data_IF_083043342452
#
_entry.id   IF_083043342452
#
_cell.length_a   1.000
_cell.length_b   1.000
_cell.length_c   1.000
_cell.angle_alpha   90.00
_cell.angle_beta   90.00
_cell.angle_gamma   90.00
#
_symmetry.space_group_name_H-M   'P 1'
#
loop_
_entity.id
_entity.type
_entity.pdbx_description
1 polymer ?
#
# COMPACT_ATOMS: atom_id res chain seq x y z
N UNK A 1 39.48 41.12 -4.18
CA UNK A 1 39.44 40.37 -5.50
C UNK A 1 37.79 39.50 -5.03
N UNK A 2 37.05 39.37 -5.57
CA UNK A 2 35.52 39.07 -5.65
C UNK A 2 35.56 37.60 -5.88
N UNK A 3 34.64 36.90 -4.90
CA UNK A 3 34.47 35.47 -5.12
C UNK A 3 33.21 34.96 -6.17
N UNK A 4 33.02 34.87 -7.74
CA UNK A 4 32.52 34.73 -7.66
C UNK A 4 31.39 33.57 -7.66
N UNK A 5 30.70 33.38 -7.32
CA UNK A 5 29.78 32.44 -6.85
C UNK A 5 29.28 31.40 -7.89
N UNK A 6 29.64 30.54 -8.88
CA UNK A 6 29.11 29.76 -10.11
C UNK A 6 27.70 29.75 -10.06
N UNK A 7 26.96 29.83 -10.81
CA UNK A 7 25.30 29.96 -11.16
C UNK A 7 25.01 28.73 -10.97
N UNK A 8 25.45 27.94 -11.13
CA UNK A 8 25.53 26.26 -11.00
C UNK A 8 25.02 25.65 -9.35
N UNK A 9 25.13 26.51 -8.38
CA UNK A 9 25.57 25.91 -7.11
C UNK A 9 24.15 26.38 -6.45
N UNK A 10 23.24 25.92 -6.85
CA UNK A 10 21.89 25.50 -6.55
C UNK A 10 21.73 24.13 -6.62
N UNK A 11 22.75 23.57 -4.69
CA UNK A 11 22.63 22.49 -3.92
C UNK A 11 21.44 22.44 -3.24
N UNK A 12 20.34 22.24 -4.04
CA UNK A 12 18.88 22.10 -3.73
C UNK A 12 19.09 21.31 -2.75
N UNK A 13 18.54 21.33 -1.44
CA UNK A 13 18.67 19.89 -0.07
C UNK A 13 17.79 18.83 -0.81
N UNK A 14 18.97 18.08 -0.66
CA UNK A 14 18.28 16.81 -1.13
C UNK A 14 17.52 16.46 -0.55
N UNK A 15 15.95 16.21 -0.81
CA UNK A 15 15.06 15.64 0.37
C UNK A 15 15.46 14.33 -0.36
N UNK A 16 15.28 13.84 1.24
CA UNK A 16 15.05 12.03 1.65
C UNK A 16 13.89 11.94 1.31
N UNK A 17 14.34 10.59 0.23
CA UNK A 17 12.84 9.68 -0.31
C UNK A 17 12.01 9.32 0.79
N UNK A 18 10.34 9.29 0.90
CA UNK A 18 9.94 9.01 1.59
C UNK A 18 8.41 8.03 1.13
N UNK A 19 8.07 7.01 2.10
CA UNK A 19 6.83 6.00 1.62
C UNK A 19 5.90 6.97 1.10
N UNK A 20 5.11 6.62 -0.14
CA UNK A 20 3.99 7.49 -0.95
C UNK A 20 2.76 6.00 -0.82
N UNK A 21 1.64 6.48 -0.50
CA UNK A 21 0.80 5.31 -1.11
C UNK A 21 -0.17 6.03 -2.43
N UNK A 22 -0.12 5.97 -3.59
CA UNK A 22 -0.64 6.44 -4.64
C UNK A 22 -2.04 5.47 -4.73
N UNK A 23 -2.83 6.30 -4.77
CA UNK A 23 -4.58 6.11 -5.58
C UNK A 23 -4.96 5.77 -6.75
N UNK A 24 -4.84 5.41 -7.30
CA UNK A 24 -5.70 5.24 -8.85
C UNK A 24 -6.80 4.92 -9.37
N UNK A 25 -7.84 6.06 -9.49
CA UNK A 25 -9.03 5.20 -10.39
C UNK A 25 -8.90 5.30 -11.46
N UNK A 26 -9.43 4.06 -12.66
CA UNK A 26 -9.34 3.57 -13.91
C UNK A 26 -10.13 2.56 -14.29
N UNK A 27 -10.83 2.92 -15.37
CA UNK A 27 -11.17 2.15 -15.74
C UNK A 27 -11.22 0.49 -15.86
N UNK A 28 -12.22 -0.24 -15.70
CA UNK A 28 -11.76 -1.68 -15.25
C UNK A 28 -11.76 -2.25 -16.43
N UNK A 29 -10.71 -2.22 -17.52
CA UNK A 29 -10.67 -3.03 -18.66
C UNK A 29 -9.35 -3.55 -19.05
N UNK A 30 -9.05 -4.94 -19.72
CA UNK A 30 -8.09 -5.32 -20.23
C UNK A 30 -6.91 -4.70 -20.61
N UNK A 31 -5.47 -5.06 -20.05
CA UNK A 31 -4.57 -3.94 -19.88
C UNK A 31 -4.40 -3.04 -19.35
N UNK A 32 -4.96 -2.28 -18.83
CA UNK A 32 -5.02 -1.00 -17.62
C UNK A 32 -4.17 -1.43 -16.52
N UNK A 33 -3.93 -2.17 -15.87
CA UNK A 33 -3.28 -2.66 -15.06
C UNK A 33 -1.92 -2.69 -15.18
N UNK A 34 -1.59 -3.55 -16.47
CA UNK A 34 -0.14 -3.27 -17.38
C UNK A 34 0.50 -2.21 -17.83
N UNK A 35 -0.40 -1.09 -18.23
CA UNK A 35 -0.03 0.02 -18.41
C UNK A 35 0.34 0.63 -17.53
N UNK A 36 -0.51 0.70 -15.87
CA UNK A 36 0.60 1.28 -15.20
C UNK A 36 1.60 1.38 -14.22
N UNK A 37 1.50 -0.36 -14.29
CA UNK A 37 2.94 -1.06 -14.27
C UNK A 37 3.73 -0.90 -14.77
N UNK A 38 3.84 -0.54 -16.27
CA UNK A 38 4.59 -0.27 -17.09
C UNK A 38 5.16 1.00 -16.89
N UNK A 39 4.35 1.65 -16.74
CA UNK A 39 4.85 3.30 -16.03
C UNK A 39 5.86 3.27 -15.38
N UNK A 40 5.98 2.34 -14.42
CA UNK A 40 6.68 2.43 -13.55
C UNK A 40 7.83 2.02 -13.54
N UNK A 41 8.03 0.39 -14.52
CA UNK A 41 9.27 -0.75 -14.41
C UNK A 41 9.72 0.49 -15.59
N UNK A 42 9.00 0.62 -16.62
CA UNK A 42 10.20 2.05 -17.91
C UNK A 42 10.77 3.09 -17.65
N UNK A 43 10.63 3.16 -16.00
CA UNK A 43 11.15 4.88 -15.26
C UNK A 43 12.24 4.08 -13.82
N UNK A 44 12.27 2.82 -13.74
CA UNK A 44 13.00 2.18 -12.89
C UNK A 44 12.43 2.39 -11.73
N UNK A 45 11.28 2.89 -11.25
CA UNK A 45 10.27 3.27 -9.80
C UNK A 45 9.74 1.95 -9.35
N UNK A 46 10.23 1.59 -8.44
CA UNK A 46 9.50 0.71 -7.24
C UNK A 46 8.44 0.81 -6.75
N UNK A 47 7.36 -0.96 -7.46
CA UNK A 47 6.47 -1.01 -6.58
C UNK A 47 6.48 -1.61 -4.98
N UNK A 48 6.58 -1.62 -4.23
CA UNK A 48 6.33 -2.14 -3.14
C UNK A 48 5.51 -3.11 -2.30
N UNK A 49 4.21 -2.51 -3.17
CA UNK A 49 2.81 -3.14 -2.70
C UNK A 49 1.99 -2.54 -3.80
N UNK A 50 1.19 -3.61 -4.08
CA UNK A 50 0.01 -3.03 -5.66
C UNK A 50 -1.08 -3.93 -5.06
N UNK A 51 -2.77 -3.48 -4.83
CA UNK A 51 -3.30 -3.35 -4.38
C UNK A 51 -4.65 -3.41 -5.38
N UNK A 52 -5.56 -3.71 -6.17
CA UNK A 52 -6.27 -4.07 -7.15
C UNK A 52 -7.70 -4.29 -6.80
N UNK A 53 -8.83 -3.48 -7.16
CA UNK A 53 -9.99 -4.24 -6.87
C UNK A 53 -11.12 -3.25 -8.01
N UNK A 54 -12.27 -4.03 -8.43
CA UNK A 54 -13.18 -3.22 -8.91
C UNK A 54 -14.12 -2.34 -7.59
N UNK A 55 -14.61 -0.94 -8.20
CA UNK A 55 -14.92 -0.59 -6.42
C UNK A 55 -16.48 -0.02 -7.26
N UNK A 56 -16.79 0.24 -8.52
CA UNK A 56 -17.98 0.63 -8.87
C UNK A 56 -18.16 -0.10 -10.52
N UNK A 57 -18.84 -1.39 -10.21
CA UNK A 57 -19.62 -2.22 -11.26
C UNK A 57 -20.54 -1.13 -12.39
N UNK A 58 -21.28 -0.27 -11.56
CA UNK A 58 -21.78 0.44 -12.67
C UNK A 58 -21.17 1.55 -13.75
N UNK A 59 -19.62 1.84 -13.38
CA UNK A 59 -19.13 2.73 -13.53
C UNK A 59 -18.00 2.10 -14.33
N UNK A 60 -17.71 0.65 -14.31
CA UNK A 60 -17.02 0.00 -14.97
C UNK A 60 -15.62 0.26 -14.00
N UNK A 61 -15.57 1.34 -12.78
CA UNK A 61 -13.99 1.51 -12.42
C UNK A 61 -13.02 0.75 -11.10
N UNK A 62 -12.03 0.28 -11.60
CA UNK A 62 -11.04 -0.25 -10.73
C UNK A 62 -10.37 1.28 -9.54
N UNK A 63 -9.84 0.20 -8.87
CA UNK A 63 -8.90 1.24 -8.15
C UNK A 63 -7.99 0.46 -7.56
N UNK A 64 -6.80 1.24 -8.05
CA UNK A 64 -5.07 0.39 -7.67
C UNK A 64 -4.52 1.44 -6.52
N UNK A 65 -4.15 0.54 -5.35
CA UNK A 65 -3.78 1.26 -4.05
C UNK A 65 -1.85 0.65 -4.84
N UNK A 66 -1.14 1.69 -5.16
CA UNK A 66 0.41 1.31 -4.90
C UNK A 66 0.94 2.40 -3.92
N UNK A 67 2.06 1.17 -3.44
CA UNK A 67 2.77 1.97 -2.56
C UNK A 67 4.37 1.82 -2.80
N UNK A 68 5.04 3.19 -3.01
CA UNK A 68 6.74 3.47 -3.16
C UNK A 68 7.00 4.02 -2.65
N UNK A 69 8.34 4.13 -2.84
CA UNK A 69 9.13 5.24 -2.17
C UNK A 69 9.94 6.49 -3.22
N UNK A 70 9.76 7.49 -2.76
CA UNK A 70 10.89 8.23 -3.42
C UNK A 70 10.98 9.87 -3.11
N UNK A 71 11.73 10.47 -3.79
CA UNK A 71 11.79 12.23 -3.09
C UNK A 71 10.20 12.11 -3.87
N UNK A 72 9.88 13.99 -3.29
CA UNK A 72 8.75 14.83 -3.59
C UNK A 72 8.69 14.68 -5.21
N UNK A 73 9.86 15.13 -5.49
CA UNK A 73 9.75 15.20 -6.96
C UNK A 73 9.54 14.07 -8.10
N UNK A 74 9.55 13.23 -7.38
CA UNK A 74 9.75 11.74 -8.42
C UNK A 74 8.76 11.67 -8.01
N UNK A 75 7.71 11.72 -7.23
CA UNK A 75 6.26 10.97 -6.71
C UNK A 75 4.95 12.23 -7.41
N UNK A 76 5.68 13.24 -7.58
CA UNK A 76 5.33 14.55 -8.38
C UNK A 76 5.02 13.75 -10.13
N UNK A 77 6.04 13.34 -10.41
CA UNK A 77 6.66 12.93 -11.81
C UNK A 77 5.76 12.04 -11.76
N UNK A 78 5.52 10.59 -10.94
CA UNK A 78 4.77 10.03 -11.28
C UNK A 78 3.05 10.14 -11.32
N UNK A 79 2.79 10.63 -10.43
CA UNK A 79 1.22 11.72 -10.69
C UNK A 79 0.91 12.04 -11.73
N UNK A 80 1.69 12.66 -12.50
CA UNK A 80 1.75 13.50 -13.83
C UNK A 80 1.89 12.66 -14.61
N UNK A 81 2.63 11.51 -14.67
CA UNK A 81 2.57 10.73 -15.58
C UNK A 81 1.61 9.41 -15.35
N UNK A 82 1.17 9.12 -14.64
CA UNK A 82 -0.63 8.54 -14.32
C UNK A 82 -1.78 9.59 -15.02
N UNK A 83 -1.33 10.71 -14.63
CA UNK A 83 -2.46 11.34 -15.32
C UNK A 83 -3.00 11.53 -16.73
N UNK A 84 -1.90 11.37 -17.20
CA UNK A 84 -1.67 10.87 -19.10
C UNK A 84 -2.08 9.66 -19.35
N UNK A 85 -2.05 9.14 -18.75
CA UNK A 85 -2.84 7.79 -19.06
C UNK A 85 -4.75 7.78 -19.25
N UNK A 86 -4.92 7.38 -20.96
CA UNK A 86 -6.37 7.44 -20.96
C UNK A 86 -7.38 6.92 -20.27
N UNK A 87 -7.06 5.69 -19.80
CA UNK A 87 -8.15 5.33 -18.67
C UNK A 87 -7.93 5.52 -17.29
N UNK A 88 -7.29 6.41 -17.22
CA UNK A 88 -7.07 7.32 -15.49
C UNK A 88 -8.06 8.66 -15.52
N UNK A 89 -9.09 8.03 -14.43
CA UNK A 89 -10.08 9.10 -14.09
C UNK A 89 -9.48 9.94 -13.12
N UNK A 90 -8.54 9.50 -11.74
CA UNK A 90 -8.28 10.54 -10.98
C UNK A 90 -6.75 9.65 -10.06
N UNK A 91 -5.84 10.14 -9.63
CA UNK A 91 -4.73 10.63 -8.76
C UNK A 91 -4.75 10.75 -7.73
N UNK A 92 -4.91 10.24 -6.56
CA UNK A 92 -4.70 10.79 -5.40
C UNK A 92 -3.09 9.96 -4.40
N UNK A 93 -2.22 11.20 -3.81
CA UNK A 93 -0.94 10.51 -3.14
C UNK A 93 -1.20 10.91 -1.60
N UNK A 94 -0.77 9.64 -0.70
CA UNK A 94 -1.20 10.24 0.63
C UNK A 94 0.51 9.66 1.03
N UNK A 95 0.84 10.64 2.28
CA UNK A 95 1.89 10.66 2.89
C UNK A 95 1.62 9.13 3.81
N UNK A 96 2.56 8.38 4.27
CA UNK A 96 2.27 7.07 4.86
C UNK A 96 2.10 7.97 6.64
N UNK A 97 2.63 9.30 7.16
CA UNK A 97 1.68 9.57 8.23
C UNK A 97 0.72 10.43 8.38
N UNK A 98 -0.27 10.35 7.14
CA UNK A 98 -1.16 11.65 6.73
C UNK A 98 -2.18 10.88 8.17
N UNK A 99 -2.47 11.62 9.02
CA UNK A 99 -3.51 11.53 10.01
C UNK A 99 -5.12 11.38 9.51
N UNK A 100 -5.22 11.63 8.25
CA UNK A 100 -6.86 12.18 7.47
C UNK A 100 -6.62 10.49 6.84
N UNK A 101 -6.03 10.11 6.51
CA UNK A 101 -5.97 8.46 5.82
C UNK A 101 -5.46 7.42 6.53
N UNK A 102 -6.49 6.52 6.70
CA UNK A 102 -6.58 4.71 7.43
C UNK A 102 -5.63 4.05 6.48
N UNK A 103 -4.64 3.53 6.75
CA UNK A 103 -4.00 2.59 5.60
C UNK A 103 -3.99 0.95 6.98
N UNK A 104 -4.47 0.17 6.00
CA UNK A 104 -4.77 -1.68 6.41
C UNK A 104 -4.24 -1.94 5.27
N UNK A 105 -3.89 -3.29 5.72
CA UNK A 105 -3.32 -4.64 5.19
C UNK A 105 -3.80 -5.92 6.05
N UNK A 106 -4.02 -6.48 5.04
CA UNK A 106 -5.04 -7.79 5.74
C UNK A 106 -3.54 -8.81 5.43
N UNK A 107 -3.47 -9.87 6.48
CA UNK A 107 -2.43 -10.57 5.89
C UNK A 107 -3.21 -12.15 6.77
N UNK A 108 -2.37 -13.14 6.19
CA UNK A 108 -3.26 -14.62 6.83
C UNK A 108 -1.33 -15.42 6.98
N UNK A 109 -1.91 -15.57 8.45
CA UNK A 109 -0.64 -15.77 8.99
C UNK A 109 -0.42 -17.80 8.99
N UNK A 110 0.07 -18.59 8.14
CA UNK A 110 -0.25 -20.00 8.47
C UNK A 110 1.04 -20.80 9.68
N UNK A 111 0.51 -21.17 10.53
CA UNK A 111 1.49 -21.61 11.41
C UNK A 111 1.69 -23.34 11.69
N UNK A 112 2.37 -24.51 11.87
CA UNK A 112 2.35 -25.33 11.98
C UNK A 112 3.38 -25.79 13.18
N UNK A 113 2.89 -26.20 13.71
CA UNK A 113 3.90 -26.16 15.27
C UNK A 113 2.49 -27.20 16.46
N UNK A 114 2.85 -27.50 17.72
CA UNK A 114 2.41 -28.21 18.48
C UNK A 114 1.54 -27.06 19.30
N UNK A 115 0.58 -27.73 19.98
CA UNK A 115 -0.45 -26.86 20.34
C UNK A 115 -0.07 -25.60 21.42
N UNK A 116 1.34 -25.80 21.91
CA UNK A 116 1.60 -24.98 22.88
C UNK A 116 2.27 -23.64 21.69
N UNK A 117 2.94 -24.44 21.39
CA UNK A 117 3.42 -23.22 20.06
C UNK A 117 2.18 -22.18 19.49
N UNK A 118 1.04 -23.00 18.79
CA UNK A 118 0.05 -22.53 18.18
C UNK A 118 -1.02 -21.27 19.25
N UNK A 119 -1.14 -21.91 20.51
CA UNK A 119 -1.39 -20.55 21.92
C UNK A 119 -0.92 -19.88 21.48
N UNK A 120 0.73 -19.99 21.75
CA UNK A 120 1.89 -18.79 22.00
C UNK A 120 1.68 -18.00 20.92
N UNK A 121 1.77 -18.39 19.49
CA UNK A 121 1.27 -17.58 18.30
C UNK A 121 0.27 -16.21 18.30
N UNK A 122 -0.88 -17.37 18.75
CA UNK A 122 -2.13 -16.49 19.06
C UNK A 122 -2.66 -15.48 19.86
N UNK A 123 -1.46 -15.69 21.11
CA UNK A 123 -1.86 -14.91 22.18
C UNK A 123 -0.66 -13.52 21.69
N UNK A 124 0.10 -14.26 20.97
CA UNK A 124 1.63 -12.72 20.54
C UNK A 124 0.57 -12.31 19.40
N UNK A 125 -0.71 -12.43 18.72
CA UNK A 125 -1.26 -11.88 17.67
C UNK A 125 -2.81 -10.89 18.41
N UNK A 126 -2.83 -10.84 19.92
CA UNK A 126 -4.12 -11.00 20.44
C UNK A 126 -4.35 -9.27 20.39
N UNK A 127 -3.20 -8.03 19.96
CA UNK A 127 -3.16 -7.03 20.14
C UNK A 127 -4.34 -6.68 18.96
N UNK A 128 -4.05 -7.29 17.73
CA UNK A 128 -4.63 -6.88 16.98
C UNK A 128 -5.73 -7.55 16.06
N UNK A 129 -6.35 -7.90 17.04
CA UNK A 129 -7.98 -8.73 17.25
C UNK A 129 -7.92 -9.75 16.19
N UNK A 130 -6.86 -10.72 16.29
CA UNK A 130 -6.55 -11.90 15.36
C UNK A 130 -8.02 -12.86 15.08
N UNK A 131 -8.70 -12.98 13.77
CA UNK A 131 -9.37 -14.09 13.54
C UNK A 131 -8.57 -15.37 13.60
N UNK A 132 -9.13 -16.17 14.08
CA UNK A 132 -8.60 -18.25 13.42
C UNK A 132 -9.79 -17.96 12.47
N UNK A 133 -8.93 -18.57 11.16
CA UNK A 133 -9.90 -18.86 10.24
C UNK A 133 -10.02 -20.83 9.63
N UNK A 134 -8.87 -21.18 9.94
CA UNK A 134 -8.59 -23.06 10.20
C UNK A 134 -7.83 -23.32 11.62
N UNK A 135 -8.03 -24.12 12.30
CA UNK A 135 -7.72 -24.98 13.37
C UNK A 135 -7.76 -26.20 13.12
N UNK A 136 -6.19 -26.69 13.79
CA UNK A 136 -6.62 -28.31 13.81
C UNK A 136 -5.19 -28.43 14.77
N UNK A 137 -5.08 -29.29 15.32
CA UNK A 137 -4.06 -29.83 16.52
C UNK A 137 -3.08 -29.38 16.05
N UNK A 138 -2.34 -29.71 14.82
CA UNK A 138 -0.84 -29.72 14.13
C UNK A 138 -0.95 -27.83 13.37
N UNK A 139 -1.92 -27.04 13.19
CA UNK A 139 -1.98 -26.22 12.25
C UNK A 139 -3.01 -25.17 12.86
N UNK A 140 -2.56 -23.99 12.06
CA UNK A 140 -3.42 -22.58 12.30
C UNK A 140 -3.42 -21.62 11.01
N UNK A 141 -4.72 -21.46 10.71
CA UNK A 141 -4.69 -20.42 9.96
C UNK A 141 -5.25 -18.56 10.66
N UNK A 142 -4.27 -18.16 11.06
CA UNK A 142 -4.54 -16.74 11.80
C UNK A 142 -4.76 -15.56 10.91
N UNK A 143 -5.91 -14.79 10.77
CA UNK A 143 -5.77 -13.10 10.16
C UNK A 143 -5.88 -12.14 10.65
N UNK A 144 -4.82 -11.39 10.51
CA UNK A 144 -4.80 -9.88 10.92
C UNK A 144 -5.04 -9.07 9.75
N UNK A 145 -5.31 -7.57 10.87
CA UNK A 145 -5.93 -6.28 10.21
C UNK A 145 -5.09 -5.88 10.57
N UNK A 146 -3.62 -4.84 9.89
CA UNK A 146 -2.75 -4.09 10.49
C UNK A 146 -2.19 -3.29 9.43
N UNK A 147 -1.54 -1.99 10.62
CA UNK A 147 -0.48 -1.51 9.27
C UNK A 147 0.66 -2.59 8.60
N UNK A 148 0.89 -1.89 7.65
CA UNK A 148 2.22 -2.31 6.79
C UNK A 148 3.54 -2.83 7.90
N UNK A 149 3.95 -2.29 8.17
CA UNK A 149 4.60 -2.07 9.62
C UNK A 149 4.70 -3.32 10.69
N UNK A 150 3.35 -3.03 11.12
CA UNK A 150 3.18 -4.35 11.61
C UNK A 150 2.85 -5.39 11.80
N UNK A 151 2.39 -5.82 10.18
CA UNK A 151 2.55 -7.20 9.84
C UNK A 151 4.14 -7.40 9.68
N UNK A 152 5.05 -6.52 9.15
CA UNK A 152 6.35 -7.16 9.23
C UNK A 152 6.90 -7.16 10.10
N UNK A 153 6.57 -6.32 11.37
CA UNK A 153 6.90 -6.64 12.61
C UNK A 153 6.86 -8.18 13.18
N UNK A 154 5.34 -8.74 13.08
CA UNK A 154 5.17 -10.06 13.44
C UNK A 154 5.13 -11.04 12.54
N UNK A 155 5.79 -10.67 10.89
CA UNK A 155 5.82 -11.68 10.35
C UNK A 155 7.60 -12.78 10.63
N UNK A 156 8.34 -11.24 11.81
CA UNK A 156 9.62 -11.43 11.80
C UNK A 156 9.57 -12.49 13.41
N UNK A 157 8.56 -11.60 14.13
CA UNK A 157 8.63 -11.76 15.37
C UNK A 157 7.91 -13.92 15.32
N UNK A 158 6.90 -14.20 14.59
CA UNK A 158 6.00 -15.22 14.39
C UNK A 158 6.68 -16.33 14.15
N UNK A 159 8.19 -16.04 13.17
CA UNK A 159 9.02 -17.35 12.86
C UNK A 159 8.77 -18.28 14.31
N UNK A 160 9.41 -18.07 15.22
CA UNK A 160 9.96 -18.82 16.79
C UNK A 160 8.23 -19.50 16.94
N UNK A 161 7.19 -19.63 16.80
CA UNK A 161 6.34 -20.36 16.95
C UNK A 161 5.63 -21.18 15.69
N UNK A 162 6.92 -21.45 14.78
CA UNK A 162 6.33 -22.63 13.96
C UNK A 162 5.41 -22.00 12.51
N UNK A 163 5.61 -20.56 12.49
CA UNK A 163 5.03 -19.77 11.27
C UNK A 163 5.40 -20.17 9.70
N UNK A 164 4.96 -20.82 8.60
CA UNK A 164 5.35 -21.36 7.80
C UNK A 164 5.14 -20.52 6.67
N UNK A 165 3.85 -19.72 6.45
CA UNK A 165 3.67 -19.06 5.10
C UNK A 165 3.07 -17.89 6.12
N UNK A 166 3.04 -16.66 5.03
CA UNK A 166 2.11 -15.34 5.42
C UNK A 166 2.07 -15.48 3.51
N UNK A 167 0.32 -14.48 3.89
CA UNK A 167 -0.17 -14.46 2.77
C UNK A 167 -0.39 -12.80 2.78
N UNK A 168 -0.34 -11.64 1.67
CA UNK A 168 -0.92 -10.80 2.35
C UNK A 168 -1.50 -9.86 0.87
N UNK A 169 -2.54 -9.07 1.61
CA UNK A 169 -3.55 -8.36 0.31
C UNK A 169 -2.29 -7.36 -0.47
N UNK A 170 -1.47 -6.64 0.43
CA UNK A 170 -0.87 -5.00 0.21
C UNK A 170 -1.73 -4.43 0.51
N UNK A 171 -1.26 -3.17 0.92
CA UNK A 171 -2.17 -1.87 1.40
C UNK A 171 -3.25 -1.49 0.87
N UNK A 172 -4.42 -1.20 1.65
CA UNK A 172 -5.61 0.06 1.27
C UNK A 172 -5.58 0.99 2.18
N UNK A 173 -5.74 1.91 0.97
CA UNK A 173 -6.04 3.28 1.58
C UNK A 173 -7.37 3.78 1.76
N UNK A 174 -7.73 4.90 2.45
CA UNK A 174 -8.88 5.36 2.26
C UNK A 174 -8.60 6.58 3.68
N UNK A 175 -9.67 7.75 3.04
CA UNK A 175 -9.79 9.42 3.51
C UNK A 175 -10.68 9.05 4.90
N UNK A 176 -10.76 9.71 6.02
CA UNK A 176 -11.36 10.21 6.66
C UNK A 176 -12.07 11.41 6.91
N UNK A 177 -12.10 12.35 5.69
CA UNK A 177 -13.18 13.39 5.89
C UNK A 177 -14.11 13.25 4.32
N UNK A 178 -15.24 13.75 4.67
CA UNK A 178 -16.31 13.71 3.85
C UNK A 178 -16.30 14.43 2.71
N UNK A 179 -14.67 15.47 2.74
CA UNK A 179 -14.45 16.52 1.56
C UNK A 179 -13.31 15.80 0.81
N UNK A 180 -12.74 14.99 0.67
CA UNK A 180 -11.83 14.49 0.22
C UNK A 180 -11.86 13.96 -1.30
N UNK A 181 -11.43 13.67 -1.86
CA UNK A 181 -11.30 13.25 -3.29
C UNK A 181 -12.17 12.02 -3.47
N UNK A 182 -12.68 11.14 -2.26
CA UNK A 182 -13.15 10.06 -2.51
C UNK A 182 -14.92 10.05 -2.31
N UNK A 183 -15.61 11.69 -1.90
CA UNK A 183 -16.69 11.90 -1.87
C UNK A 183 -17.23 12.93 -3.47
N UNK A 184 -16.39 13.61 -4.11
CA UNK A 184 -16.65 14.10 -5.33
C UNK A 184 -16.74 13.11 -6.26
N UNK A 185 -17.08 12.03 -6.06
CA UNK A 185 -17.57 11.27 -7.19
C UNK A 185 -19.41 10.83 -6.58
N UNK A 186 -20.10 11.25 -5.73
CA UNK A 186 -21.15 10.98 -5.55
C UNK A 186 -22.04 12.30 -6.19
N UNK A 187 -21.61 13.43 -6.77
CA UNK A 187 -22.43 14.60 -7.17
C UNK A 187 -22.36 14.75 -8.76
N UNK A 188 -22.02 13.48 -9.60
CA UNK A 188 -22.52 13.39 -10.78
C UNK A 188 -23.50 12.23 -11.00
N UNK A 189 -24.61 12.64 -10.77
CA UNK A 189 -26.02 11.55 -10.85
C UNK A 189 -26.50 12.86 -11.99
#
# INVERSE_FOLDING_TARGET
MANSKSAYSFAGKKQKPDTHIIVVWVDNEAGVLARVVGLFSGRGYNIESLAVAEVDQKQNISRITIVTTGTPQVVDQIKLQLKKLVPVHKVADFKREDKNVIFKEMALFKFVANNGKLNKAFEACKNFNPVILDKTNKSNVIQITALRREIDSMSKNLKKFGLVSVSRTGAVAMTCLLYTSDAADESRG
#
